data_IF_240876911369
#
_entry.id   IF_240876911369
#
_cell.length_a   1.000
_cell.length_b   1.000
_cell.length_c   1.000
_cell.angle_alpha   90.00
_cell.angle_beta   90.00
_cell.angle_gamma   90.00
#
_symmetry.space_group_name_H-M   'P 1'
#
loop_
_entity.id
_entity.type
_entity.pdbx_description
1 polymer ?
#
# COMPACT_ATOMS: atom_id res chain seq x y z
N UNK A 1 21.78 -34.55 -17.66
CA UNK A 1 20.11 -35.03 -17.04
C UNK A 1 19.24 -33.86 -16.57
N UNK A 2 18.01 -33.49 -16.47
CA UNK A 2 17.95 -32.17 -16.02
C UNK A 2 16.83 -33.08 -15.05
N UNK A 3 16.80 -33.15 -13.59
CA UNK A 3 15.59 -33.16 -12.72
C UNK A 3 14.70 -32.03 -12.68
N UNK A 4 13.91 -33.07 -13.61
CA UNK A 4 12.50 -32.36 -13.35
C UNK A 4 11.79 -32.15 -11.99
N UNK A 5 11.20 -31.18 -11.72
CA UNK A 5 10.50 -31.42 -10.10
C UNK A 5 9.81 -31.91 -10.50
N UNK A 6 8.90 -33.23 -10.04
CA UNK A 6 7.71 -34.56 -10.34
C UNK A 6 6.98 -33.71 -9.83
N UNK A 7 7.28 -32.81 -8.51
CA UNK A 7 6.24 -32.23 -7.43
C UNK A 7 5.27 -30.71 -8.11
N UNK A 8 4.31 -31.19 -8.38
CA UNK A 8 3.63 -29.66 -9.31
C UNK A 8 2.32 -29.69 -8.01
N UNK A 9 2.71 -28.54 -7.29
CA UNK A 9 2.25 -28.16 -5.88
C UNK A 9 0.49 -27.60 -6.74
N UNK A 10 -0.60 -28.06 -6.48
CA UNK A 10 -1.52 -27.63 -7.33
C UNK A 10 -2.63 -27.43 -5.64
N UNK A 11 -2.22 -27.55 -4.43
CA UNK A 11 -3.11 -27.07 -3.37
C UNK A 11 -3.07 -25.46 -3.15
N UNK A 12 -4.03 -25.56 -2.68
CA UNK A 12 -4.72 -23.58 -2.28
C UNK A 12 -4.75 -23.73 -1.21
N UNK A 13 -3.91 -23.20 -0.10
CA UNK A 13 -4.25 -22.59 1.45
C UNK A 13 -5.44 -21.57 1.71
N UNK A 14 -6.28 -21.88 2.05
CA UNK A 14 -6.74 -20.63 2.45
C UNK A 14 -6.68 -20.06 3.77
N UNK A 15 -6.29 -18.71 3.81
CA UNK A 15 -6.11 -17.73 5.18
C UNK A 15 -7.37 -18.39 6.35
N UNK A 16 -7.01 -18.67 7.54
CA UNK A 16 -7.96 -18.82 8.47
C UNK A 16 -9.24 -17.69 8.74
N UNK A 17 -10.47 -17.84 9.00
CA UNK A 17 -11.44 -16.62 9.70
C UNK A 17 -10.74 -15.86 10.35
N UNK A 18 -9.89 -15.78 10.87
CA UNK A 18 -9.61 -15.26 12.24
C UNK A 18 -8.75 -13.99 11.59
N UNK A 19 -7.42 -14.79 11.03
CA UNK A 19 -6.79 -13.46 10.27
C UNK A 19 -7.28 -12.87 8.91
N UNK A 20 -8.40 -13.76 8.15
CA UNK A 20 -9.37 -12.27 7.31
C UNK A 20 -9.92 -11.81 8.04
N UNK A 21 -10.71 -12.05 9.25
CA UNK A 21 -11.97 -10.66 9.81
C UNK A 21 -11.52 -9.51 10.06
N UNK A 22 -9.91 -9.73 10.53
CA UNK A 22 -8.73 -8.21 11.03
C UNK A 22 -7.86 -8.06 9.84
N UNK A 23 -7.86 -8.51 8.84
CA UNK A 23 -6.67 -8.23 7.58
C UNK A 23 -7.41 -6.54 6.92
N UNK A 24 -6.91 -5.89 6.69
CA UNK A 24 -7.34 -4.72 5.91
C UNK A 24 -7.94 -5.39 4.82
N UNK A 25 -7.36 -6.15 3.82
CA UNK A 25 -7.76 -7.33 2.58
C UNK A 25 -8.37 -8.12 3.11
N UNK A 26 -9.83 -7.81 3.53
CA UNK A 26 -9.96 -9.46 4.09
C UNK A 26 -10.31 -10.86 3.31
N UNK A 27 -10.71 -10.63 2.09
CA UNK A 27 -10.68 -11.63 1.27
C UNK A 27 -10.31 -10.98 -0.63
N UNK A 28 -10.22 -12.04 -1.75
CA UNK A 28 -10.06 -12.04 -2.84
C UNK A 28 -10.68 -10.89 -3.82
N UNK A 29 -12.07 -10.78 -2.96
CA UNK A 29 -12.86 -10.01 -3.86
C UNK A 29 -12.53 -8.50 -3.44
N UNK A 30 -12.10 -8.00 -2.55
CA UNK A 30 -11.35 -6.84 -1.85
C UNK A 30 -10.34 -6.54 -2.31
N UNK A 31 -9.26 -7.31 -2.96
CA UNK A 31 -8.11 -7.32 -3.62
C UNK A 31 -8.41 -7.18 -4.93
N UNK A 32 -8.83 -7.74 -5.41
CA UNK A 32 -8.97 -7.17 -6.53
C UNK A 32 -9.98 -6.15 -7.08
N UNK A 33 -10.80 -5.82 -6.47
CA UNK A 33 -11.33 -3.92 -6.61
C UNK A 33 -9.95 -3.31 -6.44
N UNK A 34 -9.10 -3.51 -5.40
CA UNK A 34 -7.85 -2.46 -5.33
C UNK A 34 -7.07 -2.52 -6.31
N UNK A 35 -7.19 -3.96 -7.10
CA UNK A 35 -5.98 -3.86 -8.44
C UNK A 35 -6.86 -3.56 -9.51
N UNK A 36 -8.20 -3.39 -9.99
CA UNK A 36 -8.99 -2.86 -10.48
C UNK A 36 -8.95 -1.49 -10.73
N UNK A 37 -8.65 -0.77 -9.59
CA UNK A 37 -8.57 0.74 -8.94
C UNK A 37 -7.14 1.22 -9.52
N UNK A 38 -5.98 0.70 -9.63
CA UNK A 38 -5.31 1.03 -10.17
C UNK A 38 -4.76 0.61 -11.28
N UNK A 39 -5.43 0.00 -12.28
CA UNK A 39 -5.71 -0.58 -13.47
C UNK A 39 -6.52 0.65 -14.14
N UNK A 40 -7.41 1.04 -13.88
CA UNK A 40 -8.36 2.25 -13.91
C UNK A 40 -7.82 3.91 -13.87
N UNK A 41 -6.84 3.79 -12.80
CA UNK A 41 -6.36 5.32 -12.56
C UNK A 41 -5.45 4.58 -11.47
N UNK A 42 -4.37 4.45 -11.99
CA UNK A 42 -2.59 4.25 -11.44
C UNK A 42 -2.43 5.47 -10.55
N UNK A 43 -2.72 6.35 -11.32
CA UNK A 43 -1.97 8.06 -10.76
C UNK A 43 -3.28 8.30 -9.24
N UNK A 44 -3.82 8.36 -9.65
CA UNK A 44 -4.95 8.60 -8.71
C UNK A 44 -5.52 7.99 -7.67
N UNK A 45 -5.06 6.77 -7.82
CA UNK A 45 -5.78 5.86 -6.81
C UNK A 45 -4.44 5.77 -6.08
N UNK A 46 -2.64 5.99 -6.38
CA UNK A 46 -1.97 6.25 -5.10
C UNK A 46 -1.93 7.92 -4.66
N UNK A 47 -2.59 8.67 -5.30
CA UNK A 47 -2.57 10.22 -4.53
C UNK A 47 -3.68 9.89 -3.89
N UNK A 48 -4.88 9.28 -3.63
CA UNK A 48 -5.88 8.60 -2.56
C UNK A 48 -5.53 8.52 -1.58
N UNK A 49 -4.66 7.28 -1.52
CA UNK A 49 -3.73 6.28 -0.70
C UNK A 49 -2.59 7.22 0.34
N UNK A 50 -2.07 8.07 -0.58
CA UNK A 50 -1.62 9.33 0.09
C UNK A 50 -1.43 10.25 1.07
N UNK A 51 -3.02 10.87 0.43
CA UNK A 51 -3.89 11.56 0.59
C UNK A 51 -4.37 10.73 2.55
N UNK A 52 -5.26 9.62 1.91
CA UNK A 52 -5.68 8.98 3.24
C UNK A 52 -4.92 8.74 4.52
N UNK A 53 -3.60 7.46 3.94
CA UNK A 53 -2.41 7.28 4.82
C UNK A 53 -1.51 8.23 5.31
N UNK A 54 -1.34 9.76 4.76
CA UNK A 54 -0.17 9.87 5.30
C UNK A 54 -0.91 11.58 5.79
N UNK A 55 -0.13 12.26 6.51
CA UNK A 55 -0.76 13.79 7.42
C UNK A 55 0.36 14.64 6.65
N UNK A 56 -0.02 15.06 5.63
CA UNK A 56 0.82 16.59 4.94
C UNK A 56 0.91 17.59 5.51
N UNK A 57 2.46 18.30 5.58
CA UNK A 57 2.53 19.58 6.23
C UNK A 57 1.84 20.71 4.99
N UNK A 58 2.40 20.04 3.96
CA UNK A 58 2.17 20.68 2.75
C UNK A 58 1.61 19.67 1.55
N UNK A 59 0.26 19.92 1.03
CA UNK A 59 -0.69 18.81 0.41
C UNK A 59 0.18 18.78 -0.64
N UNK A 60 0.12 17.96 -2.11
CA UNK A 60 0.75 17.67 -3.46
C UNK A 60 -0.26 18.03 -4.11
N UNK A 61 0.25 19.17 -4.87
CA UNK A 61 -0.44 18.78 -6.38
C UNK A 61 -0.05 17.75 -7.71
N UNK A 62 1.07 17.73 -7.55
CA UNK A 62 1.87 16.90 -8.34
C UNK A 62 1.97 15.34 -8.14
N UNK A 63 1.17 14.29 -8.73
CA UNK A 63 1.53 12.87 -7.84
C UNK A 63 2.75 12.31 -8.44
N UNK A 64 3.15 12.63 -9.78
CA UNK A 64 4.31 11.38 -10.32
C UNK A 64 4.87 12.63 -11.35
N UNK A 65 5.86 12.70 -12.09
CA UNK A 65 6.88 13.55 -12.54
C UNK A 65 7.69 12.51 -13.03
N UNK A 66 7.24 12.10 -14.68
CA UNK A 66 8.18 10.45 -15.02
C UNK A 66 8.95 11.13 -16.30
N UNK A 67 9.51 12.68 -16.08
CA UNK A 67 9.77 13.04 -17.78
C UNK A 67 10.92 12.70 -17.70
N UNK A 68 11.87 12.42 -17.13
CA UNK A 68 13.29 12.37 -16.83
C UNK A 68 13.53 10.79 -16.50
N UNK A 69 13.24 9.45 -16.88
CA UNK A 69 13.71 8.39 -16.80
C UNK A 69 15.10 8.08 -16.75
N UNK A 70 16.22 7.59 -15.87
CA UNK A 70 14.98 6.76 -14.85
C UNK A 70 14.82 7.13 -13.42
N UNK A 71 14.52 8.82 -13.39
CA UNK A 71 14.71 9.29 -12.43
C UNK A 71 13.34 9.92 -12.03
N UNK A 72 12.46 9.09 -11.17
CA UNK A 72 10.73 9.32 -11.35
C UNK A 72 10.91 10.28 -9.82
N UNK A 73 9.52 11.17 -9.29
CA UNK A 73 9.70 11.94 -9.02
C UNK A 73 8.01 11.75 -8.01
N UNK A 74 7.59 11.14 -7.07
CA UNK A 74 6.66 10.70 -6.37
C UNK A 74 6.74 12.24 -5.51
N UNK A 75 5.08 12.76 -5.69
CA UNK A 75 5.06 14.30 -4.74
C UNK A 75 5.80 15.21 -4.46
N UNK A 76 6.41 15.34 -5.20
CA UNK A 76 7.55 16.83 -5.20
C UNK A 76 7.49 17.76 -4.95
N UNK A 77 6.37 18.25 -4.93
CA UNK A 77 5.70 19.41 -3.91
C UNK A 77 5.07 19.53 -3.19
N UNK A 78 4.80 18.46 -2.22
CA UNK A 78 4.13 18.06 -0.90
C UNK A 78 5.35 18.22 -0.36
N UNK A 79 4.77 18.38 1.22
CA UNK A 79 5.50 18.49 2.54
C UNK A 79 5.30 18.03 3.68
N UNK A 80 5.94 16.81 4.19
CA UNK A 80 5.66 15.84 5.05
C UNK A 80 6.72 15.77 6.12
N UNK A 81 6.12 15.20 8.04
CA UNK A 81 7.50 14.64 8.46
C UNK A 81 7.10 13.61 9.07
N UNK A 82 8.20 12.95 8.19
CA UNK A 82 8.13 11.39 8.14
C UNK A 82 8.31 10.54 9.36
N UNK A 83 9.01 11.37 10.55
CA UNK A 83 8.84 10.87 12.22
C UNK A 83 7.68 11.22 12.67
N UNK A 84 6.68 12.03 12.31
CA UNK A 84 5.52 12.24 12.51
C UNK A 84 4.60 11.30 12.54
N UNK A 85 4.57 10.79 10.68
CA UNK A 85 3.66 10.13 10.46
C UNK A 85 3.71 8.29 10.90
N UNK A 86 5.31 8.13 11.23
CA UNK A 86 5.83 6.54 11.60
C UNK A 86 5.47 6.74 13.02
N UNK A 87 5.49 7.59 14.05
CA UNK A 87 5.74 7.57 15.36
C UNK A 87 4.75 8.32 16.39
N UNK A 88 5.06 9.73 15.93
CA UNK A 88 3.92 10.75 16.85
C UNK A 88 2.38 10.26 16.58
N UNK A 89 1.75 10.49 15.03
CA UNK A 89 0.82 10.17 15.17
C UNK A 89 -0.33 8.78 15.46
N UNK A 90 0.77 7.86 15.80
CA UNK A 90 0.58 6.43 16.23
C UNK A 90 0.34 6.35 17.64
N UNK A 91 1.03 6.88 18.54
CA UNK A 91 1.52 7.13 20.13
C UNK A 91 0.59 8.24 20.16
N UNK A 92 -0.08 8.96 19.43
CA UNK A 92 -1.16 10.15 19.76
C UNK A 92 -2.63 9.11 20.19
N UNK A 93 -2.70 8.26 18.89
CA UNK A 93 -4.19 8.00 18.46
C UNK A 93 -3.80 6.50 19.11
N UNK A 94 -2.68 5.58 19.69
CA UNK A 94 -3.04 4.41 20.13
C UNK A 94 -1.57 4.65 21.42
N UNK A 95 -2.18 5.19 22.50
CA UNK A 95 -0.53 5.21 22.95
C UNK A 95 -0.41 3.33 23.80
N UNK A 96 -1.33 2.80 23.82
CA UNK A 96 -1.15 1.65 24.63
C UNK A 96 -0.93 0.65 23.82
N UNK A 97 -0.59 0.96 22.29
CA UNK A 97 -0.19 -0.16 21.32
C UNK A 97 1.02 -0.86 21.85
N UNK A 98 1.23 -2.14 21.87
CA UNK A 98 2.56 -2.27 21.65
C UNK A 98 3.35 -2.10 20.40
N UNK A 99 4.46 -1.95 20.40
CA UNK A 99 4.91 -2.19 18.79
C UNK A 99 5.78 -3.70 18.56
#
# INVERSE_FOLDING_TARGET
>A
MSIESIHKEERIFHPSEKSSKNARVSDLATYNKLCDSFKKDYLGTWGELAKEHLIWDKPFSSILDDKNPPFFKWFEDGKLNASYNCLDKHANSNPNKTA
#
